data_IF_844232136299
#
_entry.id   IF_844232136299
#
_cell.length_a   1.000
_cell.length_b   1.000
_cell.length_c   1.000
_cell.angle_alpha   90.00
_cell.angle_beta   90.00
_cell.angle_gamma   90.00
#
_symmetry.space_group_name_H-M   'P 1'
#
loop_
_entity.id
_entity.type
_entity.pdbx_description
1 polymer ?
#
# COMPACT_ATOMS: atom_id res chain seq x y z
N UNK A 1 -4.66 17.72 -3.27
CA UNK A 1 -3.40 16.60 -1.69
C UNK A 1 -2.46 15.89 -2.47
N UNK A 2 -1.26 15.69 -1.80
CA UNK A 2 -0.06 14.78 -2.30
C UNK A 2 -0.17 13.49 -2.81
N UNK A 3 -1.22 12.95 -2.65
CA UNK A 3 -2.15 11.51 -3.32
C UNK A 3 -2.29 11.93 -4.62
N UNK A 4 -2.84 12.52 -4.97
CA UNK A 4 -2.66 12.89 -6.87
C UNK A 4 -0.87 12.71 -7.42
N UNK A 5 -0.85 13.47 -6.50
CA UNK A 5 1.03 13.56 -7.33
C UNK A 5 1.65 12.16 -7.07
N UNK A 6 1.19 11.50 -6.28
CA UNK A 6 1.89 9.61 -6.23
C UNK A 6 1.49 9.11 -7.12
N UNK A 7 -0.33 9.48 -7.53
CA UNK A 7 -0.87 8.43 -8.54
C UNK A 7 -0.34 9.20 -9.56
N UNK A 8 -0.04 10.34 -10.11
CA UNK A 8 1.07 10.96 -11.33
C UNK A 8 2.47 9.94 -11.31
N UNK A 9 3.05 10.47 -10.21
CA UNK A 9 4.53 9.50 -10.12
C UNK A 9 4.41 8.12 -10.84
N UNK A 10 3.37 7.28 -10.31
CA UNK A 10 3.48 6.14 -10.88
C UNK A 10 2.91 5.51 -12.10
N UNK A 11 1.91 6.47 -12.42
CA UNK A 11 1.22 6.43 -14.05
C UNK A 11 2.30 6.42 -14.71
N UNK A 12 3.14 7.50 -14.22
CA UNK A 12 4.35 8.06 -15.54
C UNK A 12 5.31 7.08 -15.42
N UNK A 13 5.36 6.51 -14.65
CA UNK A 13 6.82 5.43 -14.46
C UNK A 13 6.20 3.76 -14.90
N UNK A 14 4.74 3.97 -15.15
CA UNK A 14 4.28 2.39 -15.38
C UNK A 14 4.60 2.79 -17.26
N UNK A 15 3.97 3.95 -17.60
CA UNK A 15 3.47 4.25 -19.11
C UNK A 15 5.37 4.10 -19.53
N UNK A 16 6.02 4.66 -18.73
CA UNK A 16 7.61 5.04 -19.71
C UNK A 16 8.41 3.24 -19.51
N UNK A 17 8.14 2.48 -18.32
CA UNK A 17 8.76 1.24 -18.64
C UNK A 17 8.19 -0.16 -18.37
N UNK A 18 6.80 -0.13 -18.61
CA UNK A 18 5.99 -1.13 -18.21
C UNK A 18 4.81 -1.04 -19.93
N UNK A 19 4.88 -1.65 -20.56
CA UNK A 19 3.06 -2.45 -21.64
C UNK A 19 2.01 -1.60 -20.51
N UNK A 20 1.80 -1.70 -19.28
CA UNK A 20 0.57 -1.11 -18.83
C UNK A 20 0.47 -1.56 -17.33
N UNK A 21 -0.71 -1.33 -16.86
CA UNK A 21 -0.94 -1.58 -15.81
C UNK A 21 -1.37 -3.75 -15.90
N UNK A 22 -1.33 -4.47 -14.87
CA UNK A 22 -1.72 -5.51 -14.71
C UNK A 22 -3.02 -5.48 -14.60
N UNK A 23 -3.68 -6.64 -14.51
CA UNK A 23 -5.21 -6.70 -14.13
C UNK A 23 -5.61 -6.61 -12.69
N UNK A 24 -6.14 -5.91 -12.20
CA UNK A 24 -6.95 -5.64 -11.00
C UNK A 24 -7.03 -7.30 -10.00
N UNK A 25 -7.41 -8.15 -10.64
CA UNK A 25 -7.02 -9.05 -10.19
C UNK A 25 -5.46 -9.55 -9.81
N UNK A 26 -4.89 -9.17 -10.69
CA UNK A 26 -3.14 -9.69 -10.65
C UNK A 26 -3.02 -8.56 -9.60
N UNK A 27 -2.87 -7.34 -9.81
CA UNK A 27 -2.77 -6.39 -8.60
C UNK A 27 -3.10 -7.01 -7.26
N UNK A 28 -4.04 -7.29 -7.00
CA UNK A 28 -4.77 -8.00 -5.25
C UNK A 28 -3.75 -8.67 -5.25
N UNK A 29 -3.40 -9.64 -5.97
CA UNK A 29 -2.70 -10.91 -5.57
C UNK A 29 -1.18 -10.32 -5.43
N UNK A 30 -0.37 -9.41 -6.02
CA UNK A 30 0.42 -8.79 -5.81
C UNK A 30 0.45 -7.68 -4.76
N UNK A 31 -0.67 -7.22 -3.58
CA UNK A 31 -0.59 -6.45 -2.60
C UNK A 31 -1.04 -7.31 -1.83
N UNK A 32 -1.55 -8.24 -1.85
CA UNK A 32 -1.56 -9.62 -0.56
C UNK A 32 0.24 -10.06 -0.26
N UNK A 33 0.82 -10.59 -1.95
CA UNK A 33 2.13 -10.79 -1.62
C UNK A 33 2.95 -9.80 -0.73
N UNK A 34 2.89 -8.60 -0.86
CA UNK A 34 3.64 -7.55 -0.58
C UNK A 34 3.47 -7.44 1.16
N UNK A 35 2.00 -7.50 1.12
CA UNK A 35 1.71 -7.21 2.93
C UNK A 35 2.08 -8.33 3.37
N UNK A 36 2.64 -9.72 2.86
CA UNK A 36 3.22 -10.90 3.80
C UNK A 36 4.82 -9.99 3.83
N UNK A 37 5.35 -9.44 2.94
CA UNK A 37 6.69 -9.27 3.19
C UNK A 37 6.54 -8.07 3.75
N UNK A 38 5.89 -6.98 4.42
CA UNK A 38 5.84 -5.74 5.28
C UNK A 38 5.88 -6.89 6.94
N UNK A 39 4.93 -7.45 6.63
CA UNK A 39 4.67 -8.46 7.73
C UNK A 39 5.72 -9.21 8.60
N UNK A 40 6.12 -9.82 7.23
CA UNK A 40 7.73 -10.61 7.90
C UNK A 40 8.67 -9.67 8.34
N UNK A 41 8.91 -8.12 7.65
CA UNK A 41 9.63 -7.56 8.06
C UNK A 41 9.36 -6.47 9.53
N UNK A 42 8.20 -6.55 9.58
CA UNK A 42 7.90 -5.94 10.70
C UNK A 42 7.87 -7.08 12.05
N UNK A 43 7.71 -8.72 12.06
CA UNK A 43 7.81 -9.43 12.76
C UNK A 43 9.29 -9.61 13.06
N UNK A 44 10.40 -9.73 11.95
CA UNK A 44 11.79 -9.55 12.38
C UNK A 44 12.27 -8.34 13.05
N UNK A 45 11.85 -7.69 12.69
CA UNK A 45 12.33 -6.07 13.77
C UNK A 45 11.38 -5.97 15.12
N UNK A 46 10.35 -6.44 15.19
CA UNK A 46 9.59 -6.07 16.02
C UNK A 46 8.85 -7.40 17.42
N UNK A 47 8.96 -8.62 16.34
CA UNK A 47 8.27 -9.42 16.49
C UNK A 47 9.31 -10.39 17.67
N UNK A 48 8.50 -11.57 18.17
CA UNK A 48 9.82 -12.77 18.79
C UNK A 48 10.44 -13.31 17.35
N UNK A 49 9.68 -13.66 16.56
CA UNK A 49 10.22 -14.30 15.20
C UNK A 49 11.54 -13.58 14.61
N UNK A 50 12.31 -14.22 14.64
CA UNK A 50 13.92 -13.55 14.49
C UNK A 50 14.01 -14.55 12.81
N UNK A 51 14.98 -13.75 12.36
CA UNK A 51 15.36 -14.49 10.91
C UNK A 51 16.14 -15.75 10.89
N UNK A 52 15.81 -16.70 10.14
CA UNK A 52 17.01 -17.72 9.69
C UNK A 52 18.18 -17.14 9.78
N UNK A 53 19.03 -17.97 10.79
CA UNK A 53 20.57 -17.70 10.07
C UNK A 53 20.72 -17.57 8.51
N UNK A 54 21.19 -16.58 7.90
CA UNK A 54 21.52 -16.00 6.60
C UNK A 54 20.62 -15.54 5.79
N UNK A 55 19.26 -15.41 6.61
CA UNK A 55 18.02 -14.73 6.03
C UNK A 55 18.08 -13.20 6.22
N UNK A 56 17.72 -12.35 5.85
CA UNK A 56 18.21 -10.99 6.32
C UNK A 56 16.45 -10.49 6.64
N UNK A 57 17.11 -9.41 7.88
CA UNK A 57 15.75 -8.81 7.81
C UNK A 57 15.16 -8.04 7.14
N UNK A 58 14.32 -7.83 6.45
CA UNK A 58 13.55 -6.83 5.29
C UNK A 58 13.84 -5.27 6.08
N UNK A 59 13.37 -4.55 4.89
CA UNK A 59 13.57 -2.80 5.25
C UNK A 59 11.73 -2.70 5.84
N UNK A 60 11.30 -1.87 6.57
CA UNK A 60 10.28 -2.10 6.92
C UNK A 60 9.87 -0.76 5.88
N UNK A 61 10.42 0.19 5.71
CA UNK A 61 10.13 1.99 4.75
C UNK A 61 10.37 1.06 3.38
N UNK A 62 10.77 0.37 2.92
CA UNK A 62 11.35 -0.38 1.67
C UNK A 62 9.88 -1.20 1.32
N UNK A 63 9.48 -1.81 2.63
CA UNK A 63 8.26 -2.57 1.88
C UNK A 63 7.07 -1.74 2.26
N UNK A 64 6.97 -1.01 3.35
CA UNK A 64 5.76 0.07 2.73
C UNK A 64 5.79 0.93 1.04
N UNK A 65 6.97 0.74 0.77
CA UNK A 65 6.80 1.92 -0.26
C UNK A 65 6.32 0.79 -1.20
N UNK A 66 6.67 -0.24 -1.13
CA UNK A 66 6.72 -1.24 -2.42
C UNK A 66 5.03 -1.83 -2.15
N UNK A 67 4.31 -2.01 -0.59
CA UNK A 67 2.57 -1.79 -1.09
C UNK A 67 1.75 -0.54 -1.63
N UNK A 68 2.57 0.37 -0.90
CA UNK A 68 2.08 1.53 -1.47
C UNK A 68 1.77 1.75 -3.25
N UNK A 69 2.67 1.00 -3.42
CA UNK A 69 3.25 1.19 -5.03
C UNK A 69 2.05 0.54 -5.87
N UNK A 70 1.51 -0.53 -5.30
CA UNK A 70 0.85 -1.27 -6.23
C UNK A 70 -0.36 -1.11 -5.78
N UNK A 71 -0.69 -0.61 -4.63
CA UNK A 71 -2.10 0.18 -4.32
C UNK A 71 -2.12 1.40 -5.07
N UNK A 72 -1.38 1.96 -5.37
CA UNK A 72 -1.42 3.30 -6.00
C UNK A 72 -2.03 2.85 -7.48
N UNK A 73 -1.05 2.27 -8.04
CA UNK A 73 -1.48 1.42 -9.15
C UNK A 73 -2.72 0.44 -9.60
N UNK A 74 -3.28 -0.05 -8.58
CA UNK A 74 -4.58 -0.51 -8.33
C UNK A 74 -5.79 0.51 -8.49
N UNK A 75 -5.74 1.80 -8.11
CA UNK A 75 -5.90 3.33 -7.77
C UNK A 75 -5.99 3.79 -9.18
N UNK A 76 -5.52 3.64 -9.87
CA UNK A 76 -4.68 4.45 -11.06
C UNK A 76 -5.78 3.77 -12.04
N UNK A 77 -5.40 2.19 -11.91
CA UNK A 77 -5.97 1.35 -13.44
C UNK A 77 -7.72 1.25 -13.24
N UNK A 78 -8.25 1.31 -12.07
CA UNK A 78 -9.76 1.46 -11.61
C UNK A 78 -9.84 3.35 -11.88
N UNK A 79 -9.60 4.14 -12.17
CA UNK A 79 -9.65 5.42 -12.43
C UNK A 79 -10.22 5.80 -11.18
N UNK A 80 -9.76 5.03 -9.41
CA UNK A 80 -10.20 6.05 -8.42
C UNK A 80 -8.90 6.77 -7.77
N UNK A 81 -9.84 8.20 -7.13
CA UNK A 81 -8.43 8.99 -7.06
C UNK A 81 -8.83 8.74 -5.40
N UNK A 82 -7.27 8.05 -4.70
CA UNK A 82 -7.23 7.92 -3.70
C UNK A 82 -7.12 9.48 -2.87
N UNK A 83 -7.18 10.09 -3.24
CA UNK A 83 -7.26 11.60 -2.45
C UNK A 83 -9.34 11.49 -2.33
N UNK A 84 -9.95 11.39 -2.76
CA UNK A 84 -11.47 11.35 -2.73
C UNK A 84 -11.37 10.06 -1.61
N UNK A 85 -10.84 8.83 -1.84
CA UNK A 85 -10.59 7.54 -0.87
C UNK A 85 -10.63 8.17 0.56
N UNK A 86 -9.87 8.85 0.53
CA UNK A 86 -8.86 9.05 1.90
C UNK A 86 -9.94 10.08 2.39
N UNK A 87 -10.37 10.84 1.95
CA UNK A 87 -11.60 12.57 2.42
C UNK A 87 -12.91 11.24 2.71
N UNK A 88 -13.31 10.57 1.81
CA UNK A 88 -14.15 9.85 2.23
C UNK A 88 -14.34 9.21 3.64
N UNK A 89 -12.96 8.19 3.25
CA UNK A 89 -12.56 7.79 5.23
C UNK A 89 -12.60 8.32 6.28
N UNK A 90 -11.86 9.71 6.12
CA UNK A 90 -12.02 10.76 7.21
C UNK A 90 -13.57 11.18 7.82
N UNK A 91 -14.38 11.20 6.62
CA UNK A 91 -15.50 11.76 6.57
C UNK A 91 -16.25 10.72 7.82
N UNK A 92 -15.89 9.19 7.37
CA UNK A 92 -16.61 8.25 8.19
C UNK A 92 -15.90 7.97 9.83
N UNK A 93 -15.12 8.46 9.70
CA UNK A 93 -14.39 8.31 11.05
C UNK A 93 -14.39 9.93 12.04
N UNK A 94 -14.73 10.66 11.48
CA UNK A 94 -15.09 11.99 12.00
C UNK A 94 -16.80 12.10 12.26
N UNK A 95 -17.50 11.34 11.53
CA UNK A 95 -18.70 11.46 11.21
C UNK A 95 -20.10 10.82 12.31
N UNK A 96 -19.38 9.00 11.76
CA UNK A 96 -19.78 7.90 11.83
C UNK A 96 -19.49 7.07 13.21
N UNK A 97 -17.57 6.97 13.41
CA UNK A 97 -17.40 5.80 13.55
C UNK A 97 -16.64 6.96 15.09
N UNK A 98 -16.80 8.04 15.20
CA UNK A 98 -16.07 8.77 16.42
C UNK A 98 -16.37 8.73 17.29
N UNK A 99 -17.78 8.00 18.09
CA UNK A 99 -18.32 7.68 19.10
C UNK A 99 -17.44 6.22 19.58
N UNK A 100 -17.31 5.53 18.71
CA UNK A 100 -17.04 4.19 18.38
C UNK A 100 -15.42 4.10 18.76
N UNK A 101 -14.28 4.77 18.73
CA UNK A 101 -13.48 5.00 19.47
C UNK A 101 -12.99 5.52 20.17
N UNK A 102 -13.97 6.52 21.09
CA UNK A 102 -13.99 6.73 21.80
C UNK A 102 -14.30 5.81 23.61
N UNK A 103 -13.23 5.50 24.61
CA UNK A 103 -13.69 4.63 25.52
C UNK A 103 -13.02 5.34 27.03
#
# INVERSE_FOLDING_TARGET
MALEEIQRDADEWIRKHTPGYFTPLMMLARLTEELGELSRAVSHHHGEKKPKPGEEKGNIQDEIGDLLFVLVCLANDLGISMDDAWRGLLRKLYERDVDRWKS
#
